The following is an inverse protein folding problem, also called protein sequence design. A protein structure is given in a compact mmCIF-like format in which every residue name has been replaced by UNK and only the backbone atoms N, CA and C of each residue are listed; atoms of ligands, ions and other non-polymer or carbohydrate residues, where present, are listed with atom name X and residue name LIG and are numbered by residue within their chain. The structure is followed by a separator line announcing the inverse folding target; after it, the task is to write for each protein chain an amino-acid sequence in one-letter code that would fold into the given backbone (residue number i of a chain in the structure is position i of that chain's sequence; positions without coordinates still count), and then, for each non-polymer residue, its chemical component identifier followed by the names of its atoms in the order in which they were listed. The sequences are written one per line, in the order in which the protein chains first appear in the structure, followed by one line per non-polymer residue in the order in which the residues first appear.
data_IF_123330219449
#
_entry.id   IF_123330219449
#
_cell.length_a   1.000
_cell.length_b   1.000
_cell.length_c   1.000
_cell.angle_alpha   90.00
_cell.angle_beta   90.00
_cell.angle_gamma   90.00
#
_symmetry.space_group_name_H-M   'P 1'
#
loop_
_entity.id
_entity.type
_entity.pdbx_description
1 polymer ?
#
# COMPACT_ATOMS: atom_id res chain seq x y z
N UNK A 1 -9.84 14.55 -9.30
CA UNK A 1 -9.16 16.17 -9.17
C UNK A 1 -10.62 16.74 -8.31
N UNK A 2 -11.38 17.04 -9.43
CA UNK A 2 -12.65 17.82 -8.93
C UNK A 2 -13.39 18.05 -7.67
N UNK A 3 -13.55 16.84 -7.09
CA UNK A 3 -13.98 16.54 -5.57
C UNK A 3 -13.21 16.65 -4.75
N UNK A 4 -11.75 17.13 -4.70
CA UNK A 4 -11.03 17.50 -3.96
C UNK A 4 -10.89 19.06 -3.95
N UNK A 5 -11.00 19.60 -4.90
CA UNK A 5 -10.76 20.89 -5.04
C UNK A 5 -12.84 21.51 -4.25
N UNK A 6 -13.42 20.79 -4.77
CA UNK A 6 -14.52 20.71 -3.84
C UNK A 6 -14.81 20.55 -2.53
N UNK A 7 -14.53 19.57 -2.06
CA UNK A 7 -14.46 19.61 -0.37
C UNK A 7 -13.52 20.59 -0.11
N UNK A 8 -12.52 20.89 -0.41
CA UNK A 8 -11.43 21.68 0.41
C UNK A 8 -12.38 23.34 0.17
N UNK A 9 -12.64 23.61 -0.94
CA UNK A 9 -13.47 24.55 -1.34
C UNK A 9 -15.02 25.05 -0.04
N UNK A 10 -15.62 23.71 -0.33
CA UNK A 10 -16.87 23.59 0.84
C UNK A 10 -16.29 23.96 2.45
N UNK A 11 -15.22 23.39 2.64
CA UNK A 11 -14.69 23.06 4.32
C UNK A 11 -13.84 23.83 4.26
N UNK A 12 -13.23 24.62 3.66
CA UNK A 12 -12.28 25.90 4.33
C UNK A 12 -11.23 25.26 4.53
N UNK A 13 -11.36 24.50 5.82
CA UNK A 13 -9.60 23.31 6.09
C UNK A 13 -10.17 21.56 6.14
N UNK A 14 -9.18 20.91 5.61
CA UNK A 14 -9.25 19.88 5.65
C UNK A 14 -7.61 19.40 6.44
N UNK A 15 -7.89 18.57 8.00
CA UNK A 15 -6.89 18.42 8.71
C UNK A 15 -5.88 16.81 7.86
N UNK A 16 -7.18 16.34 7.15
CA UNK A 16 -6.46 14.76 6.85
C UNK A 16 -7.23 13.92 5.94
N UNK A 17 -6.24 13.88 4.62
CA UNK A 17 -6.83 13.43 3.87
C UNK A 17 -6.38 11.62 3.99
N UNK A 18 -7.47 11.05 3.67
CA UNK A 18 -7.12 9.28 3.71
C UNK A 18 -7.44 8.91 2.28
N UNK A 19 -6.29 8.09 1.70
CA UNK A 19 -6.39 7.23 0.76
C UNK A 19 -6.33 5.81 0.61
N UNK A 20 -8.07 5.44 1.31
CA UNK A 20 -8.14 4.03 1.15
C UNK A 20 -9.02 3.37 -0.15
N UNK A 21 -9.33 4.25 -1.57
CA UNK A 21 -9.80 3.17 -2.42
C UNK A 21 -9.15 2.40 -3.00
N UNK A 22 -9.57 1.11 -3.17
CA UNK A 22 -8.40 -0.41 -3.42
C UNK A 22 -9.43 -1.53 -3.61
N UNK A 23 -8.67 -2.12 -4.03
CA UNK A 23 -9.53 -3.78 -4.45
C UNK A 23 -8.35 -4.52 -4.48
N UNK A 24 -8.40 -5.77 -3.94
CA UNK A 24 -7.40 -7.28 -4.58
C UNK A 24 -7.75 -7.54 -5.69
N UNK A 25 -7.10 -7.77 -6.77
CA UNK A 25 -6.85 -8.91 -7.85
C UNK A 25 -6.08 -9.82 -7.67
N UNK A 26 -6.59 -11.02 -8.19
CA UNK A 26 -5.60 -12.26 -7.69
C UNK A 26 -6.12 -13.29 -9.13
N UNK A 27 -4.78 -13.80 -9.16
CA UNK A 27 -4.32 -14.96 -10.48
C UNK A 27 -3.07 -14.46 -10.59
N UNK A 28 -2.18 -15.39 -10.96
CA UNK A 28 -0.96 -15.02 -11.44
C UNK A 28 -0.85 -14.35 -12.71
N UNK A 29 0.81 -13.87 -12.73
CA UNK A 29 0.62 -12.88 -14.18
C UNK A 29 0.29 -13.27 -15.32
N UNK A 30 0.38 -14.24 -15.96
CA UNK A 30 -0.39 -15.23 -17.20
C UNK A 30 -2.07 -14.99 -17.49
N UNK A 31 -2.32 -14.96 -16.43
CA UNK A 31 -4.06 -15.40 -16.26
C UNK A 31 -4.37 -14.11 -15.72
N UNK A 32 -4.07 -12.85 -15.88
CA UNK A 32 -4.63 -11.51 -15.96
C UNK A 32 -4.91 -11.11 -17.51
N UNK A 33 -5.69 -10.62 -17.90
CA UNK A 33 -6.10 -9.75 -18.84
C UNK A 33 -5.41 -8.02 -18.80
N UNK A 34 -5.32 -7.72 -19.82
CA UNK A 34 -4.68 -6.20 -19.90
C UNK A 34 -5.49 -5.09 -19.38
N UNK A 35 -6.79 -5.42 -19.89
CA UNK A 35 -7.83 -4.46 -18.84
C UNK A 35 -8.10 -4.40 -17.55
N UNK A 36 -7.81 -5.70 -17.00
CA UNK A 36 -7.46 -6.08 -15.48
C UNK A 36 -6.33 -5.22 -14.72
N UNK A 37 -4.99 -5.60 -15.51
CA UNK A 37 -3.75 -4.91 -14.94
C UNK A 37 -4.00 -2.94 -15.08
N UNK A 38 -4.37 -3.18 -16.57
CA UNK A 38 -4.90 -1.28 -16.15
C UNK A 38 -5.77 -0.89 -14.92
N UNK A 39 -7.20 -1.82 -15.23
CA UNK A 39 -8.03 -1.15 -13.96
C UNK A 39 -7.26 -0.88 -12.74
N UNK A 40 -6.41 -2.12 -12.18
CA UNK A 40 -5.88 -2.28 -11.00
C UNK A 40 -4.67 -0.91 -10.92
N UNK A 41 -4.17 -0.66 -11.69
CA UNK A 41 -2.88 0.21 -11.61
C UNK A 41 -4.05 1.41 -11.61
N UNK A 42 -4.98 1.65 -12.34
CA UNK A 42 -5.74 3.01 -12.69
C UNK A 42 -6.40 3.29 -11.13
N UNK A 43 -6.78 2.37 -10.46
CA UNK A 43 -7.70 2.28 -9.13
C UNK A 43 -6.87 2.35 -7.76
N UNK A 44 -5.59 1.45 -7.73
CA UNK A 44 -5.09 1.22 -6.63
C UNK A 44 -3.92 2.10 -6.80
N UNK A 45 -3.17 2.85 -7.66
CA UNK A 45 -1.83 3.71 -7.75
C UNK A 45 -1.97 4.84 -8.53
N UNK A 46 -2.45 4.59 -9.30
CA UNK A 46 -3.12 6.30 -10.19
C UNK A 46 -4.13 7.19 -9.02
N UNK A 47 -5.52 6.61 -8.94
CA UNK A 47 -6.15 7.23 -8.02
C UNK A 47 -5.45 7.62 -6.71
N UNK A 48 -5.00 6.82 -6.32
CA UNK A 48 -3.79 7.32 -5.11
C UNK A 48 -3.17 8.56 -4.83
N UNK A 49 -1.90 8.34 -6.21
CA UNK A 49 -1.43 9.00 -6.55
C UNK A 49 -2.18 10.90 -6.72
N UNK A 50 -3.19 10.76 -7.66
CA UNK A 50 -4.22 11.58 -8.21
C UNK A 50 -4.73 12.38 -6.77
N UNK A 51 -5.41 11.92 -5.50
CA UNK A 51 -5.99 12.20 -4.36
C UNK A 51 -4.52 12.92 -3.89
N UNK A 52 -3.88 12.17 -3.48
CA UNK A 52 -2.62 12.91 -2.82
C UNK A 52 -1.67 14.40 -3.57
N UNK A 53 -1.61 14.09 -4.62
CA UNK A 53 -0.78 15.51 -5.28
C UNK A 53 -2.09 16.10 -5.31
N UNK A 54 -2.97 16.35 -5.65
CA UNK A 54 -4.16 17.34 -5.74
C UNK A 54 -4.22 17.92 -4.54
N UNK A 55 -4.47 17.58 -3.36
CA UNK A 55 -4.47 17.32 -1.90
C UNK A 55 -3.28 18.49 -1.64
N UNK A 56 -2.08 18.34 -1.87
CA UNK A 56 -0.81 18.64 -1.39
C UNK A 56 -1.29 20.37 -1.81
N UNK A 57 -1.44 20.91 -2.91
CA UNK A 57 -1.18 22.65 -2.54
C UNK A 57 -2.50 23.37 -1.65
N UNK A 58 -3.24 22.40 -0.91
CA UNK A 58 -4.23 22.89 -0.25
C UNK A 58 -3.87 22.58 1.31
N UNK A 59 -2.81 21.66 1.65
CA UNK A 59 -2.26 21.51 2.68
C UNK A 59 -1.03 22.22 2.93
N UNK A 60 -0.58 22.30 1.97
CA UNK A 60 0.47 23.30 1.91
C UNK A 60 0.04 24.94 2.35
N UNK A 61 -1.19 25.55 2.09
CA UNK A 61 -1.57 26.28 2.08
C UNK A 61 -1.72 27.18 3.64
N UNK A 62 -3.10 25.68 3.90
CA UNK A 62 -3.57 25.92 5.14
C UNK A 62 -2.60 25.54 6.35
N UNK A 63 -0.84 25.77 5.74
CA UNK A 63 0.21 25.48 7.18
C UNK A 63 0.09 23.98 7.63
N UNK A 64 -0.22 22.61 6.88
CA UNK A 64 0.31 21.64 7.13
C UNK A 64 -1.06 20.72 6.86
N UNK A 65 -0.81 19.37 7.61
CA UNK A 65 -1.59 18.47 7.70
C UNK A 65 -1.34 16.91 7.57
N UNK A 66 -2.38 15.98 7.63
CA UNK A 66 -2.05 14.79 7.45
C UNK A 66 -2.81 14.09 6.28
N UNK A 67 -1.26 13.33 5.83
CA UNK A 67 -2.07 12.17 4.83
C UNK A 67 -1.98 11.01 5.02
N UNK A 68 -2.87 9.87 4.79
CA UNK A 68 -3.39 8.35 5.14
C UNK A 68 -3.00 7.80 4.34
N UNK A 69 -2.32 6.99 3.88
CA UNK A 69 -2.33 6.11 2.43
C UNK A 69 -2.55 4.65 3.02
N UNK A 70 -3.63 4.11 2.90
CA UNK A 70 -3.95 2.52 3.09
C UNK A 70 -3.28 1.37 1.92
N UNK A 71 -1.92 1.26 2.38
CA UNK A 71 -1.25 -0.12 1.49
C UNK A 71 -1.56 -1.03 2.19
N UNK A 72 -0.34 -2.20 2.46
CA UNK A 72 -0.90 -3.41 2.98
C UNK A 72 0.76 -3.53 3.13
N UNK A 73 0.67 -5.03 4.27
CA UNK A 73 2.07 -5.35 4.57
C UNK A 73 2.41 -6.39 3.01
N UNK A 74 1.46 -6.37 2.04
CA UNK A 74 1.81 -6.60 0.54
C UNK A 74 2.40 -5.77 -0.40
N UNK A 75 2.43 -4.80 0.24
CA UNK A 75 3.44 -3.41 -0.33
C UNK A 75 5.28 -3.77 0.39
N UNK A 76 5.19 -4.77 1.22
CA UNK A 76 6.88 -5.65 1.59
C UNK A 76 7.34 -6.34 1.60
N UNK A 77 6.01 -7.82 1.34
CA UNK A 77 5.93 -8.94 0.63
C UNK A 77 5.21 -9.18 -0.14
N UNK A 78 6.13 -9.90 -1.30
CA UNK A 78 5.19 -10.56 -2.30
C UNK A 78 4.71 -12.05 -2.08
N UNK A 79 3.80 -12.65 -2.94
CA UNK A 79 3.28 -13.95 -2.92
C UNK A 79 2.72 -14.15 -3.72
N UNK A 80 2.71 -15.80 -4.71
CA UNK A 80 2.18 -16.00 -6.02
C UNK A 80 0.95 -15.14 -6.13
N UNK A 81 0.55 -15.57 -7.31
CA UNK A 81 -1.05 -14.71 -7.45
C UNK A 81 -1.25 -13.91 -7.13
N UNK A 82 -0.57 -12.99 -6.66
CA UNK A 82 -0.64 -11.27 -6.60
C UNK A 82 -0.10 -10.53 -6.75
N UNK A 83 0.62 -10.57 -7.72
CA UNK A 83 1.65 -9.72 -8.66
C UNK A 83 1.08 -8.43 -8.98
N UNK A 84 -0.02 -8.64 -9.46
CA UNK A 84 -0.42 -6.37 -9.75
C UNK A 84 -1.36 -6.31 -8.61
N UNK A 85 -1.60 -7.04 -7.62
CA UNK A 85 -1.84 -5.96 -6.36
C UNK A 85 -0.72 -5.20 -5.79
N UNK A 86 0.37 -6.63 -5.74
CA UNK A 86 1.46 -6.07 -4.94
C UNK A 86 2.49 -4.91 -5.43
N UNK A 87 2.43 -5.11 -6.89
CA UNK A 87 3.10 -4.04 -7.77
C UNK A 87 2.42 -2.50 -7.62
N UNK A 88 1.10 -2.34 -7.39
CA UNK A 88 0.11 -1.37 -7.07
C UNK A 88 0.71 -0.62 -6.05
N UNK A 89 0.96 -2.09 -4.62
CA UNK A 89 1.43 -1.89 -3.01
C UNK A 89 2.63 -1.28 -3.12
N UNK A 90 3.19 -1.71 -3.34
CA UNK A 90 5.22 -1.44 -3.46
C UNK A 90 5.24 0.26 -4.13
N UNK A 91 4.66 0.04 -5.24
CA UNK A 91 4.15 1.73 -6.07
C UNK A 91 4.17 2.25 -5.37
N UNK A 92 2.90 2.82 -4.87
CA UNK A 92 2.09 3.62 -3.72
C UNK A 92 2.83 3.38 -2.41
N UNK A 93 3.65 2.77 -1.60
CA UNK A 93 4.48 2.92 -0.60
C UNK A 93 5.91 3.72 -1.48
N UNK A 94 6.73 3.36 -2.38
CA UNK A 94 8.01 4.43 -2.80
C UNK A 94 7.24 5.93 -3.16
N UNK A 95 6.37 5.94 -4.06
CA UNK A 95 5.34 6.75 -4.21
C UNK A 95 5.66 8.03 -2.74
N UNK A 96 4.54 7.26 -1.46
CA UNK A 96 4.50 8.06 -0.31
C UNK A 96 5.65 8.53 0.84
N UNK A 97 6.39 7.51 0.14
CA UNK A 97 8.23 7.44 1.17
C UNK A 97 9.02 8.93 0.28
N UNK A 98 8.77 9.13 -0.60
CA UNK A 98 9.65 10.27 -1.55
C UNK A 98 8.70 11.39 -1.23
N UNK A 99 7.22 11.68 -1.42
CA UNK A 99 6.32 12.29 -0.60
C UNK A 99 6.37 12.90 0.64
N UNK A 100 6.90 12.03 1.32
CA UNK A 100 6.93 12.40 2.91
C UNK A 100 8.14 13.11 3.02
N UNK A 101 9.23 12.80 2.36
CA UNK A 101 10.46 13.88 1.97
C UNK A 101 10.12 15.44 1.37
N UNK A 102 9.66 15.08 0.51
CA UNK A 102 9.76 16.59 0.18
C UNK A 102 8.96 17.60 0.38
N UNK A 103 7.28 17.34 1.66
CA UNK A 103 6.73 17.89 1.96
C UNK A 103 6.74 18.14 3.60
N UNK A 104 7.93 17.67 4.15
CA UNK A 104 8.00 17.51 5.68
C UNK A 104 8.33 19.27 6.18
N UNK A 105 8.67 20.13 5.60
CA UNK A 105 9.39 21.48 5.35
C UNK A 105 7.81 22.38 5.92
N UNK A 106 6.45 21.55 5.09
CA UNK A 106 5.55 22.09 4.67
C UNK A 106 4.30 21.65 6.32
N UNK A 107 4.60 20.97 7.22
CA UNK A 107 4.22 20.39 8.26
C UNK A 107 3.07 20.01 8.08
N UNK A 108 3.45 18.81 6.63
CA UNK A 108 2.57 17.93 5.89
C UNK A 108 3.37 16.57 6.58
N UNK A 109 2.44 15.66 7.06
CA UNK A 109 2.65 14.45 7.83
C UNK A 109 2.31 13.22 6.61
N UNK A 110 3.22 12.23 6.26
CA UNK A 110 2.68 10.84 5.81
C UNK A 110 2.79 10.01 6.50
N UNK A 111 1.33 9.47 6.37
CA UNK A 111 1.57 7.65 7.01
C UNK A 111 1.25 6.53 5.98
N UNK A 112 2.03 5.64 5.93
CA UNK A 112 2.00 4.59 5.25
C UNK A 112 1.40 3.40 5.81
N UNK A 113 -0.29 2.85 6.29
CA UNK A 113 -0.65 2.14 6.90
C UNK A 113 -0.42 0.73 5.81
N UNK A 114 -0.13 -0.38 6.64
CA UNK A 114 0.28 -1.43 6.36
C UNK A 114 -0.52 -2.78 6.83
N UNK A 115 -1.90 -2.27 7.20
CA UNK A 115 -2.32 -3.97 7.82
C UNK A 115 -2.47 -5.16 6.68
N UNK A 116 -2.04 -6.00 7.64
CA UNK A 116 -2.50 -7.50 7.49
C UNK A 116 -3.89 -7.66 7.12
N UNK A 117 -4.57 -9.20 6.87
CA UNK A 117 -5.50 -9.53 6.59
C UNK A 117 -6.56 -9.11 7.71
N UNK A 118 -7.68 -8.31 7.15
CA UNK A 118 -8.68 -7.91 8.26
C UNK A 118 -10.39 -8.19 7.56
N UNK A 119 -11.18 -8.18 8.61
CA UNK A 119 -12.21 -8.74 8.56
C UNK A 119 -13.52 -7.84 7.85
N UNK A 120 -13.00 -7.37 6.51
CA UNK A 120 -13.91 -6.32 5.78
C UNK A 120 -13.86 -6.66 4.23
N UNK A 121 -15.37 -6.20 3.60
CA UNK A 121 -15.60 -6.44 2.37
C UNK A 121 -14.92 -6.31 1.59
N UNK A 122 -12.97 -6.12 1.24
CA UNK A 122 -12.15 -5.85 0.52
C UNK A 122 -11.76 -7.57 0.36
N UNK A 123 -11.63 -8.57 1.08
CA UNK A 123 -11.81 -10.06 0.82
C UNK A 123 -12.79 -10.41 0.25
N UNK A 124 -13.77 -10.33 1.13
CA UNK A 124 -15.20 -11.27 0.68
C UNK A 124 -15.84 -10.67 -0.34
N UNK A 125 -16.27 -9.78 -0.74
CA UNK A 125 -17.35 -8.78 -1.09
C UNK A 125 -16.19 -8.15 -2.73
N UNK A 126 -15.19 -7.72 -2.56
CA UNK A 126 -14.74 -6.73 -3.43
C UNK A 126 -13.80 -7.66 -4.40
N UNK A 127 -12.87 -8.62 -3.85
CA UNK A 127 -11.78 -9.27 -4.50
C UNK A 127 -12.13 -9.91 -5.64
N UNK A 128 -11.64 -9.82 -6.60
CA UNK A 128 -11.29 -9.96 -7.84
C UNK A 128 -10.79 -11.12 -8.58
N UNK A 129 -10.94 -12.31 -9.00
CA UNK A 129 -10.19 -13.78 -9.32
C UNK A 129 -9.75 -13.83 -10.88
N UNK A 130 -9.03 -13.34 -11.83
CA UNK A 130 -8.64 -13.81 -12.80
C UNK A 130 -9.49 -15.11 -13.48
N UNK A 131 -9.52 -15.25 -14.64
CA UNK A 131 -9.54 -16.64 -15.38
C UNK A 131 -8.74 -17.15 -14.91
N UNK A 132 -8.85 -18.09 -13.70
CA UNK A 132 -7.92 -19.59 -13.60
C UNK A 132 -7.30 -20.52 -15.17
N UNK A 133 -6.11 -20.92 -14.66
CA UNK A 133 -5.36 -21.60 -15.70
C UNK A 133 -5.02 -23.16 -15.46
N UNK A 134 -4.91 -24.37 -15.56
CA UNK A 134 -4.50 -25.27 -14.68
C UNK A 134 -3.39 -25.80 -14.79
N UNK A 135 -2.29 -24.56 -15.18
CA UNK A 135 -1.08 -24.56 -15.72
C UNK A 135 -0.48 -23.93 -14.21
N UNK A 136 -1.30 -23.14 -13.75
CA UNK A 136 -0.85 -22.59 -12.47
C UNK A 136 -1.82 -22.99 -11.15
N UNK A 137 -2.63 -24.07 -11.12
CA UNK A 137 -3.10 -24.56 -10.22
C UNK A 137 -2.60 -24.39 -8.80
N UNK A 138 -0.77 -24.88 -8.76
CA UNK A 138 -0.12 -24.52 -7.31
C UNK A 138 -0.12 -23.78 -6.89
N UNK A 139 -0.73 -22.45 -7.97
CA UNK A 139 -0.31 -20.71 -7.08
C UNK A 139 -1.86 -20.63 -6.53
N UNK A 140 -2.42 -21.49 -6.54
CA UNK A 140 -3.93 -20.81 -6.50
C UNK A 140 -4.67 -21.31 -4.90
N UNK A 141 -3.31 -21.71 -3.64
CA UNK A 141 -3.64 -21.52 -2.74
C UNK A 141 -4.42 -20.12 -2.04
N UNK A 142 -4.25 -19.20 -2.62
CA UNK A 142 -5.11 -17.43 -2.04
C UNK A 142 -6.67 -18.29 -2.40
N UNK A 143 -7.54 -18.93 -3.40
CA UNK A 143 -8.61 -18.98 -3.03
C UNK A 143 -9.42 -19.78 -1.54
N UNK A 144 -8.13 -20.60 -0.64
CA UNK A 144 -8.63 -21.07 0.64
C UNK A 144 -8.97 -19.47 1.35
N UNK A 145 -7.94 -18.66 1.37
CA UNK A 145 -7.97 -17.53 1.94
C UNK A 145 -8.87 -16.67 1.47
N UNK A 146 -9.89 -17.07 0.36
CA UNK A 146 -11.03 -16.06 -0.15
C UNK A 146 -12.27 -16.46 0.51
N UNK A 147 -12.25 -17.86 1.20
CA UNK A 147 -13.48 -18.56 1.09
C UNK A 147 -13.39 -18.84 3.08
N UNK A 148 -14.63 -17.79 3.27
CA UNK A 148 -14.81 -17.22 4.47
C UNK A 148 -15.17 -18.90 5.39
N UNK A 149 -15.68 -20.03 4.68
CA UNK A 149 -16.06 -21.01 5.43
C UNK A 149 -14.63 -21.68 5.87
N UNK A 150 -13.60 -21.35 5.30
CA UNK A 150 -12.26 -22.07 5.86
C UNK A 150 -11.29 -21.55 6.87
N UNK A 151 -12.11 -20.23 7.55
CA UNK A 151 -12.15 -19.42 8.38
C UNK A 151 -11.54 -17.94 8.08
N UNK A 152 -11.89 -17.19 9.13
CA UNK A 152 -11.62 -15.58 8.79
C UNK A 152 -10.57 -14.89 9.30
N UNK A 153 -10.30 -14.05 8.10
CA UNK A 153 -8.81 -12.96 8.75
C UNK A 153 -8.86 -12.45 10.25
N UNK A 154 -7.64 -12.35 10.55
CA UNK A 154 -7.19 -12.27 12.13
C UNK A 154 -7.78 -10.82 12.30
N UNK A 155 -7.45 -9.65 11.99
CA UNK A 155 -7.58 -8.44 11.81
C UNK A 155 -9.03 -8.16 12.27
N UNK A 156 -9.42 -7.00 13.40
CA UNK A 156 -10.13 -6.33 13.38
C UNK A 156 -10.41 -4.99 12.83
N UNK A 157 -11.08 -4.49 11.77
CA UNK A 157 -11.13 -3.48 11.66
C UNK A 157 -11.34 -2.17 12.14
N UNK A 158 -12.25 -2.62 12.97
CA UNK A 158 -12.29 -1.47 14.13
C UNK A 158 -11.51 -1.00 15.11
N UNK A 159 -10.32 -1.99 15.33
CA UNK A 159 -9.27 -1.66 16.00
C UNK A 159 -7.97 -1.29 15.37
N UNK A 160 -8.32 -1.43 13.85
CA UNK A 160 -7.23 -1.32 12.68
C UNK A 160 -7.58 0.23 12.85
N UNK A 161 -8.73 0.68 12.66
CA UNK A 161 -9.22 2.34 12.39
C UNK A 161 -8.55 2.64 13.49
N UNK A 162 -9.31 2.50 14.71
CA UNK A 162 -8.72 3.44 15.76
C UNK A 162 -7.24 3.65 15.94
N UNK A 163 -6.71 2.69 15.80
CA UNK A 163 -4.94 2.97 15.39
C UNK A 163 -4.48 3.98 14.94
N UNK A 164 -5.02 4.06 13.51
CA UNK A 164 -5.11 5.02 12.33
C UNK A 164 -5.56 6.72 12.77
N UNK A 165 -6.16 6.54 13.57
CA UNK A 165 -6.98 7.72 13.86
C UNK A 165 -6.20 8.27 15.32
N UNK A 166 -5.72 7.48 16.05
CA UNK A 166 -4.68 7.71 17.10
C UNK A 166 -3.35 8.42 16.54
N UNK A 167 -3.07 7.94 15.50
CA UNK A 167 -1.71 8.37 14.69
C UNK A 167 -1.69 9.54 14.16
N UNK A 168 -3.08 9.86 13.87
CA UNK A 168 -3.22 11.84 13.62
C UNK A 168 -2.80 12.42 14.15
N UNK A 169 -2.89 12.29 15.88
CA UNK A 169 -3.04 13.10 16.85
C UNK A 169 -1.22 12.77 17.49
N UNK A 170 -0.47 12.08 17.20
CA UNK A 170 0.45 12.51 16.81
C UNK A 170 1.29 13.03 16.87
N UNK A 171 2.43 13.70 17.70
CA UNK A 171 3.35 14.78 17.24
C UNK A 171 4.29 14.43 16.16
N UNK A 172 4.93 13.83 15.63
CA UNK A 172 5.26 13.28 14.25
C UNK A 172 4.77 11.90 14.07
N UNK A 173 4.06 12.27 12.43
CA UNK A 173 3.47 11.74 11.52
C UNK A 173 4.50 10.05 12.03
N UNK A 174 3.82 9.19 12.01
CA UNK A 174 4.76 7.57 11.75
C UNK A 174 4.79 7.51 10.28
N UNK A 175 5.89 7.43 9.61
CA UNK A 175 6.15 7.28 7.66
C UNK A 175 5.56 5.43 7.77
N UNK A 176 5.51 4.45 8.71
CA UNK A 176 4.93 3.20 8.57
C UNK A 176 3.95 3.10 9.96
N UNK A 177 3.28 2.46 9.18
CA UNK A 177 2.19 2.05 10.21
C UNK A 177 1.49 0.22 10.19
N UNK A 178 2.00 -0.91 10.66
CA UNK A 178 2.19 -2.13 10.17
C UNK A 178 1.01 -2.51 11.32
N UNK A 179 -0.57 -3.11 10.72
CA UNK A 179 -1.37 -3.49 11.62
C UNK A 179 -1.76 -4.74 11.24
N UNK A 180 -1.10 -5.68 12.36
CA UNK A 180 -1.52 -7.03 12.61
C UNK A 180 -0.24 -8.12 12.96
N UNK A 181 -0.29 -8.77 13.94
CA UNK A 181 1.14 -9.29 14.18
C UNK A 181 1.62 -10.19 12.93
N UNK A 182 0.86 -11.40 12.49
CA UNK A 182 1.21 -11.86 11.19
C UNK A 182 1.58 -10.84 10.21
N UNK A 183 1.37 -9.90 9.76
CA UNK A 183 1.88 -8.74 8.74
C UNK A 183 3.42 -8.56 9.30
N UNK A 184 3.31 -8.16 10.61
CA UNK A 184 4.57 -7.51 10.76
C UNK A 184 5.89 -8.54 11.16
N UNK A 185 5.21 -10.00 11.43
CA UNK A 185 6.46 -10.81 11.32
C UNK A 185 6.59 -11.03 10.03
N UNK A 186 6.04 -10.98 9.42
CA UNK A 186 6.32 -11.61 8.02
C UNK A 186 6.98 -10.62 6.84
N UNK A 187 6.82 -9.19 7.39
CA UNK A 187 7.59 -8.09 7.03
C UNK A 187 8.88 -8.23 7.40
N UNK A 188 9.35 -8.18 8.67
CA UNK A 188 10.36 -8.19 9.35
C UNK A 188 11.37 -9.56 9.09
N UNK A 189 10.41 -10.56 8.98
CA UNK A 189 11.25 -11.79 7.75
C UNK A 189 11.91 -11.95 7.14
N UNK A 190 10.88 -10.92 5.45
CA UNK A 190 11.21 -10.64 4.42
C UNK A 190 12.25 -9.74 4.26
N UNK A 191 12.04 -8.75 5.28
CA UNK A 191 13.23 -7.85 5.02
C UNK A 191 14.37 -8.00 5.36
N UNK A 192 14.52 -9.41 6.27
CA UNK A 192 15.98 -9.27 6.75
C UNK A 192 16.20 -10.79 5.85
N UNK A 193 15.67 -11.35 5.01
CA UNK A 193 15.98 -12.04 3.64
C UNK A 193 16.81 -11.27 2.71
N UNK A 194 16.05 -10.07 2.80
CA UNK A 194 16.05 -9.29 1.78
C UNK A 194 17.82 -8.65 2.20
N UNK A 195 17.59 -7.86 2.77
CA UNK A 195 19.08 -7.61 3.54
C UNK A 195 20.38 -8.56 2.88
N UNK A 196 20.14 -9.75 3.76
CA UNK A 196 21.45 -10.92 3.94
C UNK A 196 21.62 -11.30 2.37
N UNK A 197 20.43 -11.27 1.20
CA UNK A 197 20.90 -11.13 0.13
C UNK A 197 21.71 -10.33 -0.47
N UNK A 198 21.41 -8.75 -0.24
CA UNK A 198 22.09 -7.78 -0.78
C UNK A 198 23.30 -7.86 -0.17
N UNK A 199 23.68 -7.96 0.99
CA UNK A 199 25.04 -8.30 1.53
C UNK A 199 26.02 -8.84 0.81
N UNK A 200 25.21 -10.18 0.11
CA UNK A 200 26.31 -11.05 -0.53
C UNK A 200 26.87 -10.00 -1.80
N UNK A 201 26.20 -9.41 -2.04
CA UNK A 201 25.97 -8.72 -3.32
C UNK A 201 27.43 -7.33 -3.44
N UNK A 202 28.39 -7.30 -2.26
CA UNK A 202 28.83 -6.39 -1.98
C UNK A 202 30.39 -6.15 -3.36
N UNK A 203 31.10 -6.95 -3.60
CA UNK A 203 31.63 -7.24 -4.93
C UNK A 203 31.59 -7.12 -6.33
N UNK A 204 30.07 -7.19 -6.10
CA UNK A 204 29.46 -7.65 -7.62
C UNK A 204 29.50 -5.98 -7.78
N UNK A 205 28.35 -5.30 -6.59
CA UNK A 205 28.11 -3.63 -6.75
C UNK A 205 29.55 -3.24 -7.36
N UNK A 206 30.52 -3.35 -5.97
CA UNK A 206 31.71 -2.35 -6.15
C UNK A 206 32.63 -2.36 -7.62
N UNK A 207 32.23 -3.89 -8.26
CA UNK A 207 32.82 -4.10 -9.59
C UNK A 207 32.52 -3.23 -10.66
N UNK A 208 31.37 -2.15 -10.42
CA UNK A 208 30.75 -1.63 -11.56
C UNK A 208 31.04 -0.11 -10.99
N UNK A 209 32.01 0.10 -10.05
CA UNK A 209 32.00 1.44 -9.91
C UNK A 209 33.11 1.80 -11.08
N UNK A 210 33.24 3.15 -11.30
CA UNK A 210 34.20 3.78 -12.05
C UNK A 210 35.30 3.85 -10.96
N UNK A 211 36.67 3.02 -11.33
CA UNK A 211 37.85 3.16 -10.16
C UNK A 211 38.54 4.64 -10.23
N UNK A 212 38.34 5.54 -9.60
CA UNK A 212 38.67 6.70 -9.65
C UNK A 212 40.21 7.38 -10.70
N UNK A 213 39.81 8.53 -10.91
CA UNK A 213 41.16 9.40 -11.81
C UNK A 213 42.01 9.86 -10.33
#
# INVERSE_FOLDING_TARGET
QQTVKESFEKHGKIDVVVSNAGYGLFGCAEELSDDEINHIIATNLTGSIQLIKTSLPYLRKQGGGRIIQLSSYGGQVAYPANSMYHATKFGIEGFCEAVAQEVAQFNIGVTIVEPGGARTEFRYGSAKVAKLMDEYESCHGFLNMLDASKGLAPGDPTKMAQRIIESVDMEKAPLRMVLGSQALSATIERLKERIAYYETQTELAASTDIKGE
#
